data_IF_508672362504
#
_entry.id   IF_508672362504
#
_cell.length_a   1.000
_cell.length_b   1.000
_cell.length_c   1.000
_cell.angle_alpha   90.00
_cell.angle_beta   90.00
_cell.angle_gamma   90.00
#
_symmetry.space_group_name_H-M   'P 1'
#
loop_
_entity.id
_entity.type
_entity.pdbx_description
1 polymer ?
#
# COMPACT_ATOMS: atom_id res chain seq x y z
N UNK A 1 10.56 -16.50 -16.06
CA UNK A 1 11.85 -15.74 -16.28
C UNK A 1 12.79 -15.87 -17.66
N UNK A 2 12.29 -16.96 -18.36
CA UNK A 2 12.83 -17.09 -19.63
C UNK A 2 12.35 -15.93 -20.78
N UNK A 3 10.96 -16.67 -20.42
CA UNK A 3 10.16 -15.59 -21.04
C UNK A 3 9.91 -14.07 -21.16
N UNK A 4 10.56 -13.28 -20.05
CA UNK A 4 10.70 -11.89 -19.63
C UNK A 4 12.12 -11.67 -20.25
N UNK A 5 13.49 -12.87 -20.05
CA UNK A 5 14.75 -12.39 -20.80
C UNK A 5 14.41 -12.13 -22.47
N UNK A 6 13.45 -13.35 -23.18
CA UNK A 6 13.32 -13.28 -24.94
C UNK A 6 12.35 -12.23 -24.99
N UNK A 7 11.03 -11.42 -24.07
CA UNK A 7 11.09 -9.93 -24.25
C UNK A 7 12.02 -8.83 -25.07
N UNK A 8 11.63 -8.58 -26.32
CA UNK A 8 12.07 -7.04 -26.60
C UNK A 8 12.20 -6.06 -25.45
N UNK A 9 11.47 -6.00 -25.06
CA UNK A 9 11.07 -4.57 -24.18
C UNK A 9 12.09 -4.87 -22.88
N UNK A 10 11.81 -3.34 -22.19
CA UNK A 10 12.60 -3.38 -20.69
C UNK A 10 11.67 -4.39 -19.86
N UNK A 11 12.46 -4.70 -18.73
CA UNK A 11 11.76 -5.69 -17.60
C UNK A 11 12.75 -5.34 -16.56
N UNK A 12 12.04 -5.92 -15.21
CA UNK A 12 13.31 -5.99 -14.13
C UNK A 12 13.91 -7.13 -13.99
N UNK A 13 13.87 -8.50 -15.08
CA UNK A 13 14.19 -9.62 -15.10
C UNK A 13 15.49 -9.09 -16.09
N UNK A 14 15.09 -8.61 -16.93
CA UNK A 14 16.80 -8.11 -17.92
C UNK A 14 17.69 -6.96 -17.07
N UNK A 15 16.54 -6.13 -16.40
CA UNK A 15 17.57 -5.09 -15.72
C UNK A 15 18.72 -5.55 -14.47
N UNK A 16 18.10 -6.80 -14.14
CA UNK A 16 18.87 -7.67 -12.90
C UNK A 16 20.09 -8.29 -13.72
N UNK A 17 19.66 -9.29 -14.52
CA UNK A 17 20.44 -10.65 -15.13
C UNK A 17 21.76 -9.18 -15.45
N UNK A 18 21.10 -8.04 -16.02
CA UNK A 18 22.47 -7.25 -16.88
C UNK A 18 23.19 -6.96 -15.63
N UNK A 19 23.14 -6.71 -14.45
CA UNK A 19 24.26 -6.26 -13.10
C UNK A 19 25.42 -7.30 -13.17
N UNK A 20 26.22 -6.46 -13.01
CA UNK A 20 27.37 -7.53 -12.33
C UNK A 20 27.37 -8.28 -11.18
N UNK A 21 26.67 -7.44 -9.87
CA UNK A 21 26.55 -8.37 -9.09
C UNK A 21 25.89 -9.33 -8.89
N UNK A 22 24.54 -9.48 -9.77
CA UNK A 22 24.00 -10.72 -10.45
C UNK A 22 25.23 -11.78 -10.61
N UNK A 23 25.88 -11.77 -11.05
CA UNK A 23 26.68 -13.07 -11.83
C UNK A 23 27.26 -13.46 -10.34
N UNK A 24 27.44 -13.34 -9.07
CA UNK A 24 27.60 -14.39 -8.09
C UNK A 24 25.95 -14.98 -7.28
N UNK A 25 25.63 -15.14 -8.04
CA UNK A 25 24.25 -15.67 -7.84
C UNK A 25 24.19 -16.98 -8.75
N UNK A 26 23.57 -18.16 -8.16
CA UNK A 26 23.23 -19.00 -8.83
C UNK A 26 22.02 -18.70 -10.12
N UNK A 27 21.11 -19.18 -11.36
CA UNK A 27 20.09 -19.26 -11.89
C UNK A 27 18.66 -19.38 -10.82
N UNK A 28 19.16 -20.53 -9.48
CA UNK A 28 17.68 -20.94 -8.82
C UNK A 28 17.45 -19.86 -8.04
N UNK A 29 18.90 -19.38 -7.35
CA UNK A 29 18.76 -17.61 -6.70
C UNK A 29 18.61 -16.97 -6.98
N UNK A 30 18.86 -16.15 -8.47
CA UNK A 30 18.12 -15.12 -9.35
C UNK A 30 16.35 -15.61 -9.57
N UNK A 31 16.00 -16.94 -9.47
CA UNK A 31 14.47 -17.32 -9.42
C UNK A 31 14.20 -16.83 -8.28
N UNK A 32 14.63 -17.24 -7.05
CA UNK A 32 14.15 -16.99 -5.99
C UNK A 32 13.85 -15.18 -5.71
N UNK A 33 15.54 -14.32 -6.22
CA UNK A 33 15.00 -12.94 -5.76
C UNK A 33 13.81 -12.14 -6.92
N UNK A 34 13.86 -12.98 -7.44
CA UNK A 34 12.59 -12.55 -9.02
C UNK A 34 11.14 -12.95 -8.31
N UNK A 35 10.85 -14.05 -7.79
CA UNK A 35 9.87 -14.39 -7.16
C UNK A 35 9.38 -13.24 -5.87
N UNK A 36 10.42 -13.33 -5.15
CA UNK A 36 9.98 -12.48 -3.73
C UNK A 36 9.96 -10.89 -4.42
N UNK A 37 10.61 -10.60 -5.07
CA UNK A 37 10.06 -9.02 -5.86
C UNK A 37 8.89 -9.05 -6.38
N UNK A 38 8.44 -10.18 -7.02
CA UNK A 38 6.93 -10.06 -8.06
C UNK A 38 6.18 -10.63 -6.39
N UNK A 39 6.18 -10.63 -5.48
CA UNK A 39 5.22 -11.45 -4.62
C UNK A 39 5.02 -10.14 -3.68
N UNK A 40 6.05 -9.35 -3.25
CA UNK A 40 6.63 -7.75 -2.30
C UNK A 40 5.64 -6.98 -3.35
N UNK A 41 5.87 -6.59 -4.49
CA UNK A 41 5.26 -5.49 -5.00
C UNK A 41 3.89 -5.71 -5.57
N UNK A 42 3.82 -6.73 -6.65
CA UNK A 42 2.81 -7.01 -7.35
C UNK A 42 1.59 -7.25 -6.64
N UNK A 43 1.81 -8.33 -5.84
CA UNK A 43 0.22 -8.90 -5.32
C UNK A 43 0.35 -8.40 -4.18
N UNK A 44 0.72 -7.56 -3.58
CA UNK A 44 0.40 -7.14 -2.43
C UNK A 44 -0.64 -5.92 -2.41
N UNK A 45 0.10 -5.08 -3.79
CA UNK A 45 0.07 -3.90 -4.47
C UNK A 45 -1.76 -3.82 -4.95
N UNK A 46 -1.88 -5.05 -5.58
CA UNK A 46 -2.82 -5.94 -6.43
C UNK A 46 -4.25 -5.78 -4.87
N UNK A 47 -3.89 -6.03 -3.92
CA UNK A 47 -4.77 -6.23 -2.67
C UNK A 47 -4.72 -4.94 -2.18
N UNK A 48 -4.40 -4.28 -2.22
CA UNK A 48 -4.16 -2.66 -1.88
C UNK A 48 -5.62 -2.04 -2.75
N UNK A 49 -4.65 -2.07 -4.04
CA UNK A 49 -5.68 -1.42 -4.92
C UNK A 49 -7.44 -1.92 -4.80
N UNK A 50 -7.93 -3.73 -4.41
CA UNK A 50 -8.86 -4.20 -4.50
C UNK A 50 -9.64 -3.85 -3.28
N UNK A 51 -8.37 -3.31 -2.04
CA UNK A 51 -9.24 -2.37 -0.62
C UNK A 51 -9.71 -1.18 -0.74
N UNK A 52 -8.92 -0.92 -1.93
CA UNK A 52 -9.25 0.61 -2.31
C UNK A 52 -10.65 0.79 -3.32
N UNK A 53 -10.83 0.13 -4.18
CA UNK A 53 -12.69 -0.39 -4.46
C UNK A 53 -13.76 -0.33 -3.51
N UNK A 54 -13.19 -1.48 -2.26
CA UNK A 54 -14.07 -1.54 -1.11
C UNK A 54 -14.30 -0.47 -0.61
N UNK A 55 -13.18 0.63 -0.63
CA UNK A 55 -13.49 2.03 0.85
C UNK A 55 -14.10 3.01 -0.21
N UNK A 56 -13.69 2.73 -1.56
CA UNK A 56 -14.73 3.95 -2.39
C UNK A 56 -16.32 3.34 -2.37
N UNK A 57 -16.72 1.92 -2.34
CA UNK A 57 -18.20 1.80 -1.76
C UNK A 57 -18.45 2.06 -0.94
N UNK A 58 -17.88 2.03 0.51
CA UNK A 58 -18.11 2.05 1.83
C UNK A 58 -18.24 3.47 2.47
N UNK A 59 -16.93 3.91 1.85
CA UNK A 59 -17.08 5.47 2.72
C UNK A 59 -17.01 6.54 1.73
N UNK A 60 -17.98 6.70 0.94
CA UNK A 60 -18.36 7.91 -0.61
C UNK A 60 -17.97 9.12 -0.22
N UNK A 61 -18.04 9.44 1.05
CA UNK A 61 -17.94 11.02 1.82
C UNK A 61 -16.84 11.21 2.35
N UNK A 62 -15.97 10.32 2.34
CA UNK A 62 -14.45 10.13 2.08
C UNK A 62 -13.43 10.73 0.77
N UNK A 63 -14.70 9.61 -0.12
CA UNK A 63 -14.25 9.88 -1.31
C UNK A 63 -13.95 10.93 -2.16
N UNK A 64 -15.47 11.77 -2.14
CA UNK A 64 -16.16 12.94 -2.29
C UNK A 64 -15.27 14.37 -1.96
N UNK A 65 -14.59 13.72 -0.58
CA UNK A 65 -13.27 14.76 0.06
C UNK A 65 -12.31 14.69 -1.01
N UNK A 66 -11.50 13.69 -1.16
CA UNK A 66 -10.09 13.38 -1.42
C UNK A 66 -10.34 13.73 -3.10
N UNK A 67 -11.61 13.27 -3.80
CA UNK A 67 -11.78 14.12 -5.00
C UNK A 67 -12.19 15.94 -5.14
N UNK A 68 -12.42 16.82 -4.79
CA UNK A 68 -12.62 17.98 -4.01
C UNK A 68 -11.28 18.52 -4.29
N UNK A 69 -10.40 17.62 -3.62
CA UNK A 69 -9.02 17.98 -3.34
C UNK A 69 -8.22 17.95 -4.28
N UNK A 70 -8.42 17.27 -5.12
CA UNK A 70 -8.18 16.35 -6.44
C UNK A 70 -8.12 17.48 -7.45
N UNK A 71 -9.36 18.08 -7.33
CA UNK A 71 -10.13 19.02 -8.51
C UNK A 71 -9.50 20.37 -8.02
N UNK A 72 -9.62 20.56 -6.94
CA UNK A 72 -8.70 22.13 -6.30
C UNK A 72 -7.58 22.01 -6.63
N UNK A 73 -6.20 20.83 -6.56
CA UNK A 73 -4.64 21.00 -6.91
C UNK A 73 -4.63 20.83 -8.59
N UNK A 74 -4.85 20.19 -9.01
CA UNK A 74 -4.97 19.42 -10.22
C UNK A 74 -5.67 20.10 -11.41
N UNK A 75 -7.14 20.40 -11.17
CA UNK A 75 -8.00 20.75 -12.01
C UNK A 75 -8.34 20.18 -13.47
N UNK A 76 -8.91 20.13 -14.39
CA UNK A 76 -9.63 19.37 -15.11
C UNK A 76 -9.02 18.81 -16.15
N UNK A 77 -8.17 19.62 -16.44
CA UNK A 77 -7.24 19.66 -17.99
C UNK A 77 -5.87 18.67 -17.72
N UNK A 78 -5.42 17.88 -16.84
CA UNK A 78 -4.37 17.22 -16.62
C UNK A 78 -4.19 16.10 -15.23
N UNK A 79 -3.96 14.84 -15.98
CA UNK A 79 -4.02 13.84 -14.97
C UNK A 79 -3.00 14.24 -13.48
N UNK A 80 -2.99 13.79 -12.43
CA UNK A 80 -2.32 14.14 -11.16
C UNK A 80 -1.26 13.13 -11.63
N UNK A 81 -0.12 13.54 -11.04
CA UNK A 81 1.27 13.43 -11.42
C UNK A 81 2.05 13.81 -9.80
N UNK A 82 3.56 13.16 -9.76
CA UNK A 82 3.78 12.79 -8.62
C UNK A 82 4.55 14.14 -7.93
N UNK A 83 4.53 15.00 -8.21
CA UNK A 83 4.71 16.42 -8.49
C UNK A 83 3.58 17.18 -7.30
N UNK A 84 2.51 16.35 -7.54
CA UNK A 84 1.29 16.84 -6.89
C UNK A 84 1.06 16.29 -5.32
N UNK A 85 2.21 15.64 -4.94
CA UNK A 85 2.04 15.02 -3.60
C UNK A 85 2.27 15.32 -2.41
N UNK A 86 3.16 16.87 -2.39
CA UNK A 86 2.99 17.63 -1.37
C UNK A 86 2.29 18.76 -1.26
N UNK A 87 0.77 18.82 -2.37
CA UNK A 87 -0.15 19.15 -2.28
C UNK A 87 -1.59 18.74 -1.90
N UNK A 88 -1.00 17.76 -2.12
CA UNK A 88 -2.38 16.59 -1.90
C UNK A 88 -2.63 15.79 -0.47
N UNK A 89 -2.04 16.66 0.63
CA UNK A 89 -2.38 15.92 2.38
C UNK A 89 -3.33 14.96 2.21
N UNK A 90 -4.57 15.52 2.15
CA UNK A 90 -6.03 14.56 1.72
C UNK A 90 -5.82 13.07 1.49
N UNK A 91 -5.29 13.18 0.47
CA UNK A 91 -5.04 11.68 -0.21
C UNK A 91 -3.81 10.95 0.27
N UNK A 92 -2.25 11.74 0.94
CA UNK A 92 -1.81 10.68 2.15
C UNK A 92 -2.33 10.45 2.89
N UNK A 93 -3.30 11.20 3.29
CA UNK A 93 -4.14 10.72 4.57
C UNK A 93 -5.18 9.58 4.96
N UNK A 94 -5.95 9.62 3.12
CA UNK A 94 -6.39 8.77 2.59
C UNK A 94 -6.35 7.19 2.40
N UNK A 95 -5.05 6.92 1.51
CA UNK A 95 -4.08 6.04 1.90
C UNK A 95 -3.69 5.24 2.86
N UNK A 96 -3.25 6.58 4.00
CA UNK A 96 -2.61 5.33 5.18
C UNK A 96 -4.04 5.19 5.95
N UNK A 97 -5.30 5.67 5.77
CA UNK A 97 -6.32 5.24 6.51
C UNK A 97 -6.95 3.65 5.76
N UNK A 98 -6.75 3.60 4.12
CA UNK A 98 -6.91 2.54 3.93
C UNK A 98 -6.29 1.45 4.23
N UNK A 99 -4.82 1.88 4.35
CA UNK A 99 -3.98 0.60 5.02
C UNK A 99 -3.92 0.38 6.37
N UNK A 100 -4.34 1.05 7.32
CA UNK A 100 -4.71 1.39 8.92
C UNK A 100 -6.19 0.45 8.68
N UNK A 101 -7.22 0.59 8.07
CA UNK A 101 -8.29 -0.23 8.52
C UNK A 101 -8.38 -1.38 8.06
N UNK A 102 -7.77 -1.43 6.84
CA UNK A 102 -7.63 -2.72 6.23
C UNK A 102 -6.17 -3.14 6.00
N UNK A 103 -5.60 -3.85 7.19
CA UNK A 103 -3.94 -4.16 6.31
C UNK A 103 -3.86 -5.10 5.67
N UNK A 104 -3.18 -5.02 4.21
CA UNK A 104 -2.91 -6.12 3.72
C UNK A 104 -2.56 -7.58 4.14
N UNK A 105 -1.19 -7.35 4.84
CA UNK A 105 -0.96 -7.92 5.97
C UNK A 105 -1.41 -7.88 7.32
N UNK A 106 -2.39 -8.76 7.61
CA UNK A 106 -2.90 -8.60 9.06
C UNK A 106 -2.24 -8.81 10.51
N UNK A 107 -1.30 -9.81 9.71
CA UNK A 107 -0.18 -10.69 10.78
C UNK A 107 1.08 -10.03 10.07
N UNK A 108 1.41 -8.72 9.47
CA UNK A 108 2.88 -8.69 9.07
C UNK A 108 3.57 -10.12 8.62
N UNK A 109 4.90 -9.74 8.07
CA UNK A 109 6.01 -10.73 8.29
C UNK A 109 6.10 -11.56 9.70
N UNK A 110 6.34 -12.62 9.74
CA UNK A 110 7.05 -13.88 10.98
C UNK A 110 8.29 -13.30 11.13
N UNK A 111 8.58 -13.16 12.73
CA UNK A 111 9.78 -12.95 13.61
C UNK A 111 10.44 -14.41 13.80
N UNK A 112 11.50 -14.98 13.97
CA UNK A 112 11.99 -15.75 14.16
C UNK A 112 13.08 -15.25 15.65
N UNK A 113 13.10 -15.25 17.05
CA UNK A 113 13.97 -15.19 17.78
C UNK A 113 15.69 -15.90 17.63
N UNK A 114 16.50 -15.37 17.44
CA UNK A 114 17.79 -16.42 17.50
C UNK A 114 18.30 -17.02 18.88
N UNK A 115 17.36 -16.42 19.55
CA UNK A 115 18.14 -16.66 21.48
C UNK A 115 16.85 -16.18 21.88
N UNK A 116 16.96 -16.92 23.08
CA UNK A 116 16.06 -16.96 24.27
C UNK A 116 15.82 -15.04 24.67
N UNK A 117 14.61 -14.47 24.62
CA UNK A 117 14.19 -13.04 25.05
C UNK A 117 13.33 -12.54 26.36
N UNK A 118 13.32 -11.39 26.65
CA UNK A 118 11.81 -11.03 27.95
C UNK A 118 11.41 -10.05 26.88
N UNK A 119 9.69 -9.91 27.43
CA UNK A 119 9.36 -8.80 26.88
C UNK A 119 8.12 -8.70 27.77
N UNK A 120 7.69 -7.56 28.53
CA UNK A 120 7.19 -7.10 29.47
C UNK A 120 6.79 -8.66 30.64
N UNK A 121 8.03 -8.89 31.08
CA UNK A 121 8.45 -9.76 32.32
C UNK A 121 7.84 -11.56 31.65
N UNK A 122 7.31 -11.43 30.10
CA UNK A 122 7.36 -13.04 29.62
C UNK A 122 8.91 -13.29 29.15
N UNK A 123 9.30 -14.26 29.15
CA UNK A 123 10.13 -15.06 28.82
C UNK A 123 9.96 -15.66 27.23
N UNK A 124 10.00 -15.35 26.08
CA UNK A 124 9.84 -15.41 24.84
C UNK A 124 11.58 -16.64 24.38
N UNK A 125 11.20 -18.11 24.43
CA UNK A 125 12.42 -18.79 23.98
C UNK A 125 12.56 -18.59 22.72
N UNK A 126 14.13 -18.80 22.40
CA UNK A 126 14.35 -19.37 20.94
C UNK A 126 14.20 -19.94 20.33
N UNK A 127 13.64 -19.39 19.14
CA UNK A 127 13.13 -19.98 17.64
C UNK A 127 11.86 -19.58 18.20
N UNK A 128 10.95 -19.03 18.83
CA UNK A 128 9.82 -18.77 18.77
C UNK A 128 9.51 -18.05 17.65
N UNK A 129 8.16 -17.96 17.12
CA UNK A 129 7.64 -16.94 16.08
C UNK A 129 6.51 -15.86 16.62
N UNK A 130 6.81 -14.85 16.22
CA UNK A 130 6.34 -13.56 16.71
C UNK A 130 5.52 -12.63 15.18
N UNK A 131 4.24 -12.92 15.66
CA UNK A 131 3.71 -12.47 14.59
C UNK A 131 3.29 -10.63 14.82
N UNK A 132 3.98 -9.39 14.31
CA UNK A 132 3.17 -8.20 14.14
C UNK A 132 2.03 -8.31 13.82
N UNK A 133 0.92 -7.97 14.86
CA UNK A 133 -0.46 -8.20 14.60
C UNK A 133 -1.22 -6.57 13.98
N UNK A 134 -0.74 -6.66 12.86
CA UNK A 134 -1.16 -4.80 12.27
C UNK A 134 -2.56 -4.65 12.71
N UNK A 135 -3.20 -5.54 12.25
CA UNK A 135 -4.69 -5.36 12.57
C UNK A 135 -5.32 -4.65 14.10
N UNK A 136 -4.34 -5.37 14.84
CA UNK A 136 -4.72 -5.14 16.35
C UNK A 136 -4.08 -3.68 16.92
N UNK A 137 -2.97 -3.52 16.48
CA UNK A 137 -2.22 -2.60 16.15
C UNK A 137 -3.22 -1.05 15.25
N UNK A 138 -3.23 -1.02 14.33
CA UNK A 138 -4.36 -0.71 13.63
C UNK A 138 -5.84 0.12 14.51
N UNK A 139 -6.02 -0.89 15.44
CA UNK A 139 -7.18 -0.39 15.62
C UNK A 139 -7.17 -0.75 16.89
N UNK A 140 -5.97 0.37 17.69
CA UNK A 140 -5.85 1.06 18.97
C UNK A 140 -6.78 1.82 19.37
N UNK A 141 -7.42 1.68 20.24
CA UNK A 141 -8.23 3.06 20.69
C UNK A 141 -7.24 4.24 21.23
N UNK A 142 -6.50 4.06 21.43
CA UNK A 142 -5.30 4.37 22.81
C UNK A 142 -4.57 5.41 21.27
N UNK A 143 -4.14 4.75 20.19
CA UNK A 143 -3.76 5.14 19.34
C UNK A 143 -4.43 6.04 18.22
N UNK A 144 -5.79 5.31 18.08
CA UNK A 144 -6.51 5.63 16.84
C UNK A 144 -7.83 6.81 17.45
N UNK A 145 -8.20 6.30 18.44
CA UNK A 145 -9.38 7.08 19.27
C UNK A 145 -10.49 6.39 18.61
N UNK A 146 -11.84 6.45 17.27
CA UNK A 146 -12.61 5.89 17.15
C UNK A 146 -11.92 4.41 15.75
N UNK A 147 -11.32 3.89 15.79
CA UNK A 147 -10.61 2.53 15.48
C UNK A 147 -11.41 2.40 13.92
N UNK A 148 -12.84 1.63 14.17
CA UNK A 148 -13.52 1.21 12.96
C UNK A 148 -13.87 2.30 12.17
N UNK A 149 -14.17 3.81 12.73
CA UNK A 149 -14.34 4.88 11.76
C UNK A 149 -13.48 4.90 10.46
N UNK A 150 -13.61 4.38 9.78
CA UNK A 150 -12.88 5.25 8.36
C UNK A 150 -13.18 7.07 8.39
N UNK A 151 -11.67 7.43 8.98
CA UNK A 151 -11.28 8.93 9.27
C UNK A 151 -10.11 9.09 8.93
N UNK A 152 -9.92 9.53 7.23
CA UNK A 152 -8.95 10.56 7.06
C UNK A 152 -8.11 11.80 7.72
N UNK A 153 -8.48 11.70 8.16
CA UNK A 153 -8.48 13.30 8.66
C UNK A 153 -7.37 13.38 10.26
N UNK A 154 -7.57 11.97 10.82
CA UNK A 154 -6.74 11.37 12.04
C UNK A 154 -5.60 11.46 11.31
N UNK A 155 -4.89 11.47 10.16
CA UNK A 155 -3.34 11.46 9.27
C UNK A 155 -3.01 12.82 9.50
N UNK A 156 -3.90 13.54 8.92
CA UNK A 156 -3.99 15.37 9.49
C UNK A 156 -3.95 15.84 10.93
N UNK A 157 -4.65 15.56 11.33
CA UNK A 157 -4.16 15.70 12.90
C UNK A 157 -3.15 14.95 13.74
N UNK A 158 -2.45 14.47 13.34
CA UNK A 158 -1.41 13.36 14.13
C UNK A 158 -0.72 12.60 13.11
N UNK A 159 -0.08 13.46 11.78
CA UNK A 159 1.05 13.46 10.86
C UNK A 159 1.86 12.34 11.52
N UNK A 160 2.60 12.40 12.30
CA UNK A 160 3.61 11.57 13.49
C UNK A 160 3.56 10.11 13.41
N UNK A 161 2.11 9.87 13.42
CA UNK A 161 1.35 8.91 14.15
C UNK A 161 1.96 7.56 13.15
N UNK A 162 2.85 6.56 13.86
CA UNK A 162 3.59 5.68 13.29
C UNK A 162 2.25 4.75 12.16
N UNK A 163 2.42 4.42 11.17
CA UNK A 163 1.34 3.17 9.97
C UNK A 163 2.70 2.23 9.89
N UNK A 164 1.68 1.09 11.06
CA UNK A 164 2.05 -0.08 10.96
C UNK A 164 1.74 -1.29 9.10
N UNK A 165 1.60 -0.74 8.41
CA UNK A 165 1.24 -1.53 7.27
C UNK A 165 2.20 -1.85 6.95
N UNK A 166 3.51 -0.78 7.26
CA UNK A 166 4.83 -1.31 6.13
C UNK A 166 6.23 -1.88 7.29
N UNK A 167 5.43 -2.35 7.95
CA UNK A 167 6.64 -2.67 9.26
C UNK A 167 7.32 -1.13 9.95
N UNK A 168 8.07 -1.67 10.64
CA UNK A 168 8.99 -0.76 11.27
C UNK A 168 10.75 -1.59 11.22
N UNK A 169 11.76 -0.48 11.39
CA UNK A 169 13.11 -1.44 11.90
C UNK A 169 14.11 -2.06 11.02
N UNK A 170 14.55 -2.79 11.07
CA UNK A 170 15.93 -3.80 10.16
C UNK A 170 14.81 -4.26 9.11
N UNK A 171 14.09 -4.90 9.72
CA UNK A 171 13.30 -5.62 8.56
C UNK A 171 11.46 -4.62 7.97
N UNK A 172 12.03 -3.74 7.96
CA UNK A 172 10.55 -2.88 7.21
C UNK A 172 10.54 -3.05 5.96
N UNK A 173 9.43 -2.91 5.63
CA UNK A 173 9.76 -3.31 4.10
C UNK A 173 10.27 -2.67 3.03
N UNK A 174 11.26 -2.87 2.60
CA UNK A 174 12.09 -2.59 1.11
C UNK A 174 11.06 -1.69 0.43
N UNK A 175 10.17 -2.37 0.03
CA UNK A 175 9.05 -1.81 -1.21
C UNK A 175 8.20 -0.46 -0.78
N UNK A 176 8.29 -0.34 0.29
CA UNK A 176 7.28 0.96 0.91
C UNK A 176 7.49 2.37 -0.40
N UNK A 177 8.45 2.61 -0.27
CA UNK A 177 8.09 3.88 -1.40
C UNK A 177 7.75 3.36 -2.35
N UNK A 178 7.99 2.61 -3.17
CA UNK A 178 7.58 2.14 -4.17
C UNK A 178 5.92 2.35 -4.37
N UNK A 179 5.80 1.13 -3.53
CA UNK A 179 4.53 0.56 -2.94
C UNK A 179 3.48 1.98 -2.85
N UNK A 180 4.06 3.27 -2.09
CA UNK A 180 3.04 4.15 -1.94
C UNK A 180 3.04 5.52 -2.76
N UNK A 181 4.13 5.21 -3.53
CA UNK A 181 4.30 6.26 -4.53
C UNK A 181 2.99 5.89 -5.95
N UNK A 182 3.41 4.57 -5.69
CA UNK A 182 1.88 3.29 -6.97
C UNK A 182 0.56 3.91 -6.47
N UNK A 183 0.96 3.44 -5.65
CA UNK A 183 -0.76 3.75 -4.33
C UNK A 183 -1.13 4.93 -4.41
N UNK A 184 -0.46 5.98 -4.68
CA UNK A 184 -1.11 7.87 -4.91
C UNK A 184 -0.70 7.63 -6.22
N UNK A 185 -0.13 7.73 -7.24
CA UNK A 185 -0.39 7.75 -8.53
C UNK A 185 -1.84 6.71 -9.17
N UNK A 186 -1.90 5.67 -8.72
CA UNK A 186 -3.00 4.71 -9.37
C UNK A 186 -4.27 5.20 -8.76
N UNK A 187 -4.32 5.56 -6.96
CA UNK A 187 -5.70 5.77 -6.73
C UNK A 187 -5.65 7.14 -6.95
N UNK A 188 -5.51 8.21 -7.01
CA UNK A 188 -5.82 9.49 -7.46
C UNK A 188 -5.98 9.80 -8.65
N UNK A 189 -5.55 9.13 -9.54
CA UNK A 189 -6.01 8.88 -11.28
C UNK A 189 -7.34 8.86 -11.17
N UNK A 190 -7.41 7.19 -11.04
CA UNK A 190 -8.43 6.51 -10.43
C UNK A 190 -9.57 7.53 -10.06
N UNK A 191 -9.55 8.18 -8.61
CA UNK A 191 -10.61 9.21 -8.05
C UNK A 191 -10.67 10.43 -9.07
N UNK A 192 -9.82 10.66 -9.47
CA UNK A 192 -9.37 11.82 -10.40
C UNK A 192 -10.79 11.70 -11.97
N UNK A 193 -10.50 10.43 -12.35
CA UNK A 193 -11.30 10.01 -13.84
C UNK A 193 -12.47 9.88 -13.33
N UNK A 194 -12.85 9.03 -12.82
CA UNK A 194 -13.73 7.91 -12.28
C UNK A 194 -14.92 8.31 -11.06
N UNK A 195 -15.65 8.05 -11.28
CA UNK A 195 -16.89 7.89 -9.79
C UNK A 195 -17.51 6.09 -9.69
N UNK A 196 -16.49 5.97 -8.80
CA UNK A 196 -16.42 4.57 -8.45
C UNK A 196 -18.12 3.79 -7.52
N UNK A 197 -19.04 3.37 -8.23
CA UNK A 197 -20.53 3.62 -7.33
C UNK A 197 -20.97 1.54 -7.71
N UNK A 198 -21.74 1.36 -6.40
CA UNK A 198 -22.23 -0.09 -6.75
C UNK A 198 -22.86 0.18 -7.97
N UNK A 199 -22.87 -0.56 -9.10
CA UNK A 199 -23.67 -0.98 -10.03
C UNK A 199 -25.51 -1.08 -9.11
N UNK A 200 -26.36 -0.01 -9.58
CA UNK A 200 -27.86 -0.39 -9.18
C UNK A 200 -27.96 -0.87 -10.70
N UNK A 201 -28.85 -1.43 -10.61
CA UNK A 201 -29.95 -2.29 -11.62
C UNK A 201 -30.59 -1.18 -12.49
N UNK A 202 -30.36 -1.06 -13.84
CA UNK A 202 -30.70 -0.61 -14.96
C UNK A 202 -30.01 1.55 -14.84
N UNK A 203 -28.98 0.99 -14.23
CA UNK A 203 -28.32 2.85 -14.47
C UNK A 203 -27.30 2.60 -15.74
N UNK A 204 -27.27 3.64 -16.36
CA UNK A 204 -26.19 3.47 -17.11
C UNK A 204 -24.99 4.26 -16.65
N UNK A 205 -24.09 3.36 -16.96
CA UNK A 205 -22.55 3.50 -16.21
C UNK A 205 -21.69 4.55 -17.24
N UNK A 206 -22.48 6.22 -17.40
CA UNK A 206 -20.60 7.26 -17.55
C UNK A 206 -20.01 7.01 -17.14
N UNK A 207 -18.82 5.97 -17.51
CA UNK A 207 -17.37 5.83 -16.60
C UNK A 207 -17.08 7.15 -16.33
N UNK A 208 -17.03 8.39 -16.94
CA UNK A 208 -15.95 9.26 -17.07
C UNK A 208 -16.80 10.07 -15.74
N UNK A 209 -16.18 10.48 -14.66
CA UNK A 209 -16.37 11.26 -14.04
C UNK A 209 -16.20 13.32 -15.10
N UNK A 210 -17.49 12.95 -14.45
CA UNK A 210 -18.44 14.40 -15.13
C UNK A 210 -17.87 16.03 -14.25
N UNK A 211 -17.46 16.89 -14.63
CA UNK A 211 -16.57 18.11 -14.07
C UNK A 211 -17.28 18.98 -14.58
#
# INVERSE_FOLDING_TARGET
MNLALESGSWNLVRELVGKNEMNDFSWEQLCYIVDELDVGTHITTAIALSIFVMVCLQHPDAVSRAQRDLDSVVGPNRLPEFDDIENLPYMHAFINEMLRWQPVTPFGAPHGLTTDDEYMGYRIPKDAIILPHHWSIGRSPEVHGDPEVFRPERWLEHPDTPLAAFSISRRACSGQRVARNTLFIVISRCLWAYDVVCPKQGVEVTNIRRR
#
